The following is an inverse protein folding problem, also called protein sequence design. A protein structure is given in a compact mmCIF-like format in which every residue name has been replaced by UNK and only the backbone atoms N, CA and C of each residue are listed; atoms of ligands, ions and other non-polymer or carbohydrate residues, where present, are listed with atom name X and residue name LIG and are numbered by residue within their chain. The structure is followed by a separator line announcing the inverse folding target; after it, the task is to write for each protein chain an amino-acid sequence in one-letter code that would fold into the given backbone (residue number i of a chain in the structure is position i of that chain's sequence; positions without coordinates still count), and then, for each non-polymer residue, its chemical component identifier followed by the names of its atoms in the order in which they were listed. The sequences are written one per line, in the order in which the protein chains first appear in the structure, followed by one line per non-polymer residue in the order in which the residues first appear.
data_IF_047056426239
#
_entry.id   IF_047056426239
#
_cell.length_a   1.000
_cell.length_b   1.000
_cell.length_c   1.000
_cell.angle_alpha   90.00
_cell.angle_beta   90.00
_cell.angle_gamma   90.00
#
_symmetry.space_group_name_H-M   'P 1'
#
loop_
_entity.id
_entity.type
_entity.pdbx_description
1 polymer ?
#
# COMPACT_ATOMS: atom_id res chain seq x y z
N UNK A 1 3.60 -0.39 26.03
CA UNK A 1 2.36 -0.85 24.46
C UNK A 1 3.44 -1.55 24.06
N UNK A 2 2.61 -2.34 23.14
CA UNK A 2 2.99 -2.90 21.40
C UNK A 2 3.70 -1.87 20.56
N UNK A 3 4.38 -2.09 19.77
CA UNK A 3 5.37 -0.79 19.42
C UNK A 3 5.74 -1.02 17.73
N UNK A 4 5.29 0.08 17.30
CA UNK A 4 5.56 -0.11 15.58
C UNK A 4 7.00 0.49 15.05
N UNK A 5 7.91 0.07 14.72
CA UNK A 5 9.03 0.55 14.57
C UNK A 5 9.36 0.90 13.10
N UNK A 6 9.72 2.02 12.77
CA UNK A 6 9.45 2.51 11.27
C UNK A 6 10.66 3.15 10.86
N UNK A 7 12.04 2.28 10.08
CA UNK A 7 13.11 3.06 9.51
C UNK A 7 12.56 4.25 8.48
N UNK A 8 12.82 5.24 8.64
CA UNK A 8 12.23 6.18 7.70
C UNK A 8 13.71 6.51 6.54
N UNK A 9 14.21 5.99 7.48
CA UNK A 9 15.98 6.14 6.57
C UNK A 9 15.98 4.77 5.17
N UNK A 10 15.37 4.01 5.97
CA UNK A 10 15.42 2.18 4.79
C UNK A 10 14.40 3.13 3.55
N UNK A 11 13.37 3.53 4.13
CA UNK A 11 12.04 4.12 3.20
C UNK A 11 12.70 5.38 2.07
N UNK A 12 13.80 6.16 2.68
CA UNK A 12 13.71 7.11 1.94
C UNK A 12 14.97 6.63 0.86
N UNK A 13 16.20 5.64 1.32
CA UNK A 13 17.12 5.22 0.62
C UNK A 13 16.43 4.30 -0.78
N UNK A 14 14.98 3.85 -0.48
CA UNK A 14 13.99 2.64 -1.02
C UNK A 14 13.93 3.57 -2.44
N UNK A 15 13.20 4.87 -1.94
CA UNK A 15 12.92 5.98 -2.53
C UNK A 15 14.13 6.41 -3.27
N UNK A 16 14.87 6.97 -2.82
CA UNK A 16 16.47 7.16 -4.04
C UNK A 16 16.66 6.11 -5.11
N UNK A 17 16.50 5.08 -4.34
CA UNK A 17 16.97 3.95 -5.78
C UNK A 17 16.02 3.97 -7.09
N UNK A 18 14.65 3.69 -6.54
CA UNK A 18 13.43 3.69 -7.17
C UNK A 18 13.73 5.23 -8.10
N UNK A 19 14.27 5.87 -7.85
CA UNK A 19 13.98 7.57 -8.25
C UNK A 19 15.28 7.25 -9.40
N UNK A 20 16.25 6.34 -9.27
CA UNK A 20 17.83 6.80 -10.10
C UNK A 20 17.33 5.71 -10.97
N UNK A 21 17.32 4.14 -10.49
CA UNK A 21 16.16 3.48 -11.14
C UNK A 21 15.40 4.00 -12.50
N UNK A 22 13.92 4.35 -11.94
CA UNK A 22 13.06 5.28 -12.92
C UNK A 22 13.55 5.86 -14.30
N UNK A 23 14.26 7.07 -13.68
CA UNK A 23 15.00 7.93 -14.20
C UNK A 23 15.88 7.30 -15.55
N UNK A 24 16.54 6.45 -15.26
CA UNK A 24 17.30 5.77 -16.17
C UNK A 24 16.57 4.73 -16.98
N UNK A 25 15.27 4.48 -16.63
CA UNK A 25 14.20 3.70 -18.15
C UNK A 25 13.36 4.92 -18.78
N UNK A 26 13.66 6.06 -18.62
CA UNK A 26 12.69 7.05 -18.64
C UNK A 26 11.25 6.95 -18.10
N UNK A 27 11.14 7.17 -17.11
CA UNK A 27 10.18 6.50 -16.38
C UNK A 27 9.47 7.96 -15.43
N UNK A 28 8.45 8.39 -15.56
CA UNK A 28 8.08 9.25 -14.38
C UNK A 28 7.20 8.67 -13.40
N UNK A 29 7.13 9.10 -12.24
CA UNK A 29 6.17 8.54 -11.18
C UNK A 29 6.06 9.18 -10.04
N UNK A 30 5.21 8.26 -9.44
CA UNK A 30 3.99 8.85 -8.13
C UNK A 30 4.23 7.96 -7.36
N UNK A 31 4.80 8.48 -5.80
CA UNK A 31 5.09 7.94 -4.70
C UNK A 31 3.86 7.47 -3.70
N UNK A 32 2.69 6.77 -3.51
CA UNK A 32 1.62 6.08 -3.27
C UNK A 32 1.75 5.96 -1.74
N UNK A 33 1.25 6.61 -0.95
CA UNK A 33 1.52 6.71 0.50
C UNK A 33 0.35 6.45 1.02
N UNK A 34 -1.04 5.67 0.53
CA UNK A 34 -1.98 5.31 1.27
C UNK A 34 -2.10 4.18 2.49
N UNK A 35 -0.86 3.98 2.80
CA UNK A 35 -1.09 2.63 3.68
C UNK A 35 -0.69 3.59 4.99
N UNK A 36 0.36 4.70 5.24
CA UNK A 36 0.06 5.50 6.50
C UNK A 36 -0.84 6.35 6.29
N UNK A 37 -2.29 6.08 5.78
CA UNK A 37 -3.51 7.03 6.27
C UNK A 37 -3.14 8.88 5.98
N UNK A 38 -2.34 9.23 5.60
CA UNK A 38 -1.80 10.58 5.98
C UNK A 38 -1.29 10.99 7.09
N UNK A 39 -0.66 10.24 7.72
CA UNK A 39 0.12 10.58 9.15
C UNK A 39 1.43 11.51 8.80
N UNK A 40 0.84 12.72 9.84
CA UNK A 40 1.70 13.64 9.34
C UNK A 40 3.32 13.54 10.11
N UNK A 41 3.16 12.92 11.28
CA UNK A 41 5.02 12.78 11.44
C UNK A 41 5.88 11.65 10.21
N UNK A 42 4.78 10.79 9.72
CA UNK A 42 5.91 9.78 8.90
C UNK A 42 5.79 11.07 7.62
N UNK A 43 4.66 11.67 7.35
CA UNK A 43 5.24 12.39 6.06
C UNK A 43 6.12 13.66 6.21
N UNK A 44 6.34 14.13 7.26
CA UNK A 44 7.37 14.88 7.56
C UNK A 44 8.60 14.27 7.36
N UNK A 45 8.96 13.12 8.34
CA UNK A 45 9.97 12.87 8.24
C UNK A 45 10.69 12.07 7.05
N UNK A 46 9.59 11.49 5.98
CA UNK A 46 9.93 11.23 4.36
C UNK A 46 10.00 11.80 3.25
N UNK A 47 9.18 12.65 3.73
CA UNK A 47 9.12 13.81 2.49
C UNK A 47 9.82 14.90 2.70
N UNK A 48 11.23 14.64 2.51
CA UNK A 48 12.10 15.84 2.74
C UNK A 48 12.19 16.50 1.29
N UNK A 49 12.77 17.75 1.52
CA UNK A 49 12.90 18.40 -0.01
C UNK A 49 13.83 17.69 -1.12
N UNK A 50 14.76 16.75 -0.60
CA UNK A 50 15.41 16.09 -1.06
C UNK A 50 14.40 14.77 -2.10
N UNK A 51 13.95 14.29 -1.26
CA UNK A 51 12.77 13.24 -1.70
C UNK A 51 11.76 13.67 -2.76
N UNK A 52 11.19 15.00 -2.52
CA UNK A 52 10.19 15.20 -3.84
C UNK A 52 10.76 15.90 -4.64
N UNK A 53 12.00 16.35 -4.91
CA UNK A 53 12.72 16.70 -6.15
C UNK A 53 12.45 15.69 -6.98
N UNK A 54 12.65 14.17 -6.09
CA UNK A 54 13.20 12.81 -7.39
C UNK A 54 11.67 12.34 -7.58
N UNK A 55 10.54 12.41 -7.02
CA UNK A 55 9.05 11.81 -7.12
C UNK A 55 8.43 13.02 -8.74
N UNK A 56 7.50 12.87 -9.24
CA UNK A 56 6.68 13.27 -10.08
C UNK A 56 5.61 14.22 -9.21
N UNK A 57 4.68 13.26 -8.60
CA UNK A 57 3.86 13.36 -7.73
C UNK A 57 3.81 12.69 -6.56
N UNK A 58 3.23 12.86 -5.20
CA UNK A 58 2.46 11.82 -4.20
C UNK A 58 1.28 11.61 -3.86
N UNK A 59 1.01 10.62 -3.91
CA UNK A 59 -0.43 9.99 -4.04
C UNK A 59 -1.49 9.37 -3.18
N UNK A 60 -2.37 9.47 -2.82
CA UNK A 60 -3.06 8.88 -1.97
C UNK A 60 -4.43 8.94 -2.63
N UNK A 61 -5.04 7.81 -2.18
CA UNK A 61 -6.58 7.06 -1.84
C UNK A 61 -8.13 8.11 -0.84
N UNK A 62 -7.36 9.17 -0.40
CA UNK A 62 -8.33 9.62 0.70
C UNK A 62 -8.32 11.05 0.88
N UNK A 63 -9.03 12.05 0.49
CA UNK A 63 -8.65 13.48 0.86
C UNK A 63 -8.52 13.83 2.09
N UNK A 64 -8.45 13.33 3.11
CA UNK A 64 -7.79 13.64 4.34
C UNK A 64 -6.46 13.81 4.27
N UNK A 65 -5.86 12.46 3.88
CA UNK A 65 -4.77 12.25 3.69
C UNK A 65 -3.95 13.39 2.66
N UNK A 66 -4.67 13.85 1.23
CA UNK A 66 -4.40 14.63 0.76
C UNK A 66 -4.30 15.90 1.03
N UNK A 67 -4.73 16.45 2.45
CA UNK A 67 -5.49 17.62 2.35
C UNK A 67 -3.87 17.80 3.87
N UNK A 68 -3.43 17.10 4.58
CA UNK A 68 -2.30 16.23 5.63
C UNK A 68 -1.03 16.61 4.45
N UNK A 69 -0.99 16.03 3.21
CA UNK A 69 0.02 16.30 2.37
C UNK A 69 0.57 17.60 2.05
N UNK A 70 -0.53 18.12 1.64
CA UNK A 70 -0.77 19.68 1.22
C UNK A 70 -0.33 21.02 2.42
N UNK A 71 -0.96 19.59 3.83
CA UNK A 71 -0.26 20.71 5.00
C UNK A 71 1.14 20.88 5.49
N UNK A 72 1.72 19.24 5.11
CA UNK A 72 2.92 19.33 5.39
C UNK A 72 3.70 20.33 4.28
N UNK A 73 3.79 20.20 2.92
CA UNK A 73 4.22 20.65 1.82
C UNK A 73 3.20 20.94 0.68
N UNK A 74 2.71 22.69 1.04
CA UNK A 74 1.77 23.20 0.13
C UNK A 74 2.34 22.99 -1.56
N UNK A 75 3.74 23.34 -1.76
CA UNK A 75 4.03 23.13 -3.23
C UNK A 75 4.12 21.75 -3.86
N UNK A 76 3.93 20.72 -3.14
CA UNK A 76 3.75 19.35 -3.46
C UNK A 76 3.13 19.02 -4.30
N UNK A 77 3.34 17.84 -5.78
CA UNK A 77 1.83 18.21 -6.40
C UNK A 77 1.80 16.87 -6.36
N UNK A 78 0.62 16.47 -6.17
CA UNK A 78 -0.38 15.36 -5.28
C UNK A 78 -1.14 14.70 -6.38
N UNK A 79 -1.11 14.11 -6.47
CA UNK A 79 -2.46 12.76 -7.37
C UNK A 79 -3.26 11.57 -6.40
N UNK A 80 -4.54 12.03 -6.49
CA UNK A 80 -6.02 11.47 -6.00
C UNK A 80 -5.98 9.99 -7.03
N UNK A 81 -5.49 8.90 -6.46
CA UNK A 81 -5.50 7.62 -7.16
C UNK A 81 -6.82 6.55 -7.44
N UNK A 82 -7.34 7.25 -6.97
CA UNK A 82 -8.59 6.54 -6.95
C UNK A 82 -9.88 7.12 -7.48
N UNK A 83 -11.17 6.92 -8.48
CA UNK A 83 -12.16 7.44 -9.07
C UNK A 83 -12.55 8.53 -7.80
N UNK A 84 -12.92 9.74 -8.25
CA UNK A 84 -13.59 10.52 -6.98
C UNK A 84 -14.98 10.22 -6.96
N UNK A 85 -15.33 10.56 -5.82
CA UNK A 85 -16.99 10.40 -5.51
C UNK A 85 -17.57 12.28 -6.25
N UNK A 86 -18.53 12.02 -6.97
CA UNK A 86 -18.92 13.30 -7.31
C UNK A 86 -19.30 14.61 -6.34
N UNK A 87 -19.23 13.93 -5.40
CA UNK A 87 -20.28 15.07 -4.10
C UNK A 87 -18.67 15.93 -3.62
N UNK A 88 -17.33 15.28 -3.75
CA UNK A 88 -16.10 15.58 -3.42
C UNK A 88 -15.44 16.54 -4.79
N UNK A 89 -16.21 16.71 -5.53
CA UNK A 89 -15.27 18.00 -6.80
C UNK A 89 -14.52 18.85 -6.33
N UNK A 90 -15.42 19.83 -5.00
CA UNK A 90 -14.95 21.12 -4.92
C UNK A 90 -13.37 20.33 -3.80
N UNK A 91 -12.95 19.64 -3.13
CA UNK A 91 -12.30 18.96 -2.06
C UNK A 91 -11.09 18.29 -2.52
N UNK A 92 -12.07 17.87 -4.07
CA UNK A 92 -10.20 17.68 -4.83
C UNK A 92 -9.79 18.39 -6.08
N UNK A 93 -10.23 19.68 -6.17
CA UNK A 93 -10.05 20.54 -7.12
C UNK A 93 -8.75 21.22 -5.98
N UNK A 94 -9.08 21.32 -4.67
CA UNK A 94 -8.37 21.84 -3.55
C UNK A 94 -7.01 20.95 -3.09
N UNK A 95 -7.31 19.81 -2.98
CA UNK A 95 -6.21 19.27 -2.67
C UNK A 95 -5.67 18.10 -3.47
N UNK A 96 -5.90 18.24 -4.79
CA UNK A 96 -5.03 17.05 -6.03
C UNK A 96 -5.20 18.50 -6.86
N UNK A 97 -3.78 18.09 -7.23
CA UNK A 97 -3.40 18.56 -8.31
C UNK A 97 -3.27 17.53 -9.62
N UNK A 98 -3.92 16.40 -9.67
CA UNK A 98 -4.14 15.43 -10.53
C UNK A 98 -5.17 14.35 -9.90
N UNK A 99 -6.10 13.63 -10.30
CA UNK A 99 -6.93 12.84 -10.20
C UNK A 99 -6.99 11.40 -11.29
N UNK A 100 -7.36 10.31 -10.76
CA UNK A 100 -7.45 9.46 -11.57
C UNK A 100 -9.25 9.43 -11.68
N UNK A 101 -10.01 9.20 -13.22
CA UNK A 101 -11.04 8.94 -13.62
C UNK A 101 -11.67 8.29 -14.40
N UNK A 102 -13.02 7.71 -14.40
CA UNK A 102 -13.34 7.10 -15.32
C UNK A 102 -14.46 6.96 -15.09
N UNK A 103 -15.53 8.33 -15.05
CA UNK A 103 -16.83 8.31 -14.63
C UNK A 103 -16.98 9.44 -15.77
N UNK A 104 -17.56 9.79 -16.62
CA UNK A 104 -18.04 11.28 -17.06
C UNK A 104 -18.66 12.67 -16.24
N UNK A 105 -19.76 11.57 -15.23
CA UNK A 105 -20.43 12.28 -14.68
C UNK A 105 -19.67 13.03 -13.41
N UNK A 106 -18.60 12.27 -12.91
CA UNK A 106 -17.85 12.90 -12.28
C UNK A 106 -16.48 13.91 -12.48
N UNK A 107 -16.14 13.85 -13.93
CA UNK A 107 -15.29 14.87 -14.63
C UNK A 107 -16.18 15.78 -14.92
N UNK A 108 -17.51 15.94 -15.14
CA UNK A 108 -18.44 17.45 -15.60
C UNK A 108 -18.27 17.67 -13.77
N UNK A 109 -18.55 16.87 -12.81
CA UNK A 109 -18.72 17.61 -11.47
C UNK A 109 -16.82 18.37 -10.96
N UNK A 110 -16.03 17.70 -11.71
CA UNK A 110 -14.77 18.39 -11.42
C UNK A 110 -14.64 19.25 -12.26
N UNK A 111 -15.35 19.98 -13.22
CA UNK A 111 -14.97 20.69 -14.54
C UNK A 111 -15.65 21.89 -13.81
N UNK A 112 -16.92 21.82 -13.39
CA UNK A 112 -17.68 22.92 -12.57
C UNK A 112 -16.75 23.36 -11.23
N UNK A 113 -16.49 22.65 -10.73
CA UNK A 113 -15.38 22.94 -9.40
C UNK A 113 -14.33 23.49 -9.67
N UNK A 114 -13.52 23.44 -10.50
CA UNK A 114 -12.61 23.54 -11.40
C UNK A 114 -12.97 25.13 -11.84
N UNK A 115 -14.23 25.78 -12.62
CA UNK A 115 -14.07 26.54 -12.89
C UNK A 115 -14.37 27.44 -12.03
N UNK A 116 -15.18 27.25 -10.84
CA UNK A 116 -15.33 28.33 -9.80
C UNK A 116 -14.44 28.11 -9.11
N UNK A 117 -13.58 27.73 -8.89
CA UNK A 117 -12.20 27.80 -8.21
C UNK A 117 -11.12 28.38 -9.15
N UNK A 118 -11.82 29.13 -10.56
CA UNK A 118 -10.67 29.18 -11.62
C UNK A 118 -9.47 29.12 -11.93
N UNK A 119 -9.73 27.35 -11.86
CA UNK A 119 -8.72 27.01 -11.93
C UNK A 119 -8.64 25.61 -13.26
N UNK A 120 -7.86 24.92 -13.73
CA UNK A 120 -7.93 23.89 -14.53
C UNK A 120 -7.13 22.89 -14.36
N UNK A 121 -8.25 21.58 -13.97
CA UNK A 121 -7.86 20.62 -13.22
C UNK A 121 -7.16 19.20 -14.08
N UNK A 122 -6.03 18.50 -13.74
CA UNK A 122 -5.73 17.64 -14.63
C UNK A 122 -6.09 16.28 -14.25
N UNK A 123 -6.36 15.44 -15.01
CA UNK A 123 -6.95 14.06 -15.13
C UNK A 123 -5.99 13.26 -15.88
N UNK A 124 -6.09 11.98 -15.37
CA UNK A 124 -5.77 10.57 -16.25
C UNK A 124 -6.71 10.14 -16.35
N UNK A 125 -7.21 9.97 -17.51
CA UNK A 125 -8.63 8.82 -17.72
C UNK A 125 -8.06 7.21 -17.67
N UNK A 126 -8.84 6.42 -16.84
CA UNK A 126 -8.69 4.99 -16.60
C UNK A 126 -9.36 4.25 -17.52
N UNK A 127 -8.18 3.13 -17.88
CA UNK A 127 -8.97 2.22 -18.90
C UNK A 127 -8.62 0.58 -18.14
N UNK A 128 -10.07 -0.29 -18.81
CA UNK A 128 -10.62 -0.92 -17.68
C UNK A 128 -9.46 -2.36 -18.63
N UNK A 129 -8.56 -2.99 -18.22
CA UNK A 129 -7.92 -3.95 -19.20
C UNK A 129 -8.11 -5.44 -18.53
N UNK A 130 -9.47 -5.76 -17.84
CA UNK A 130 -9.24 -6.75 -17.36
C UNK A 130 -9.76 -7.17 -15.98
N UNK A 131 -9.04 -6.02 -15.30
CA UNK A 131 -9.50 -6.36 -13.79
C UNK A 131 -10.76 -5.86 -12.75
N UNK A 132 -11.73 -5.42 -13.76
CA UNK A 132 -13.32 -5.31 -13.76
C UNK A 132 -13.27 -4.67 -12.33
N UNK A 133 -12.47 -3.56 -11.93
CA UNK A 133 -12.40 -2.48 -10.74
C UNK A 133 -12.74 -1.21 -11.30
N UNK A 134 -11.53 -0.51 -11.90
CA UNK A 134 -12.05 1.25 -12.40
C UNK A 134 -11.81 1.13 -13.81
N UNK A 135 -12.49 2.10 -14.36
CA UNK A 135 -11.90 2.16 -16.06
C UNK A 135 -13.38 2.18 -16.81
N UNK A 136 -12.74 3.00 -17.85
CA UNK A 136 -13.97 3.37 -18.96
C UNK A 136 -13.55 2.03 -19.85
N UNK A 137 -15.31 1.47 -20.30
CA UNK A 137 -14.67 0.17 -21.36
C UNK A 137 -13.57 0.78 -22.44
N UNK A 138 -12.94 -0.60 -23.21
CA UNK A 138 -12.06 -0.46 -24.27
C UNK A 138 -13.24 0.43 -25.43
N UNK A 139 -14.41 -0.24 -25.72
CA UNK A 139 -15.48 -0.07 -26.89
C UNK A 139 -15.91 1.17 -26.60
N UNK A 140 -15.66 1.94 -25.61
CA UNK A 140 -16.36 3.27 -25.40
C UNK A 140 -15.58 4.38 -25.48
N UNK A 141 -14.08 4.30 -25.59
CA UNK A 141 -12.69 4.81 -25.26
C UNK A 141 -13.16 6.29 -26.21
N UNK A 142 -12.87 6.25 -27.09
CA UNK A 142 -12.85 7.19 -27.89
C UNK A 142 -14.31 8.07 -28.03
N UNK A 143 -15.23 7.87 -28.06
CA UNK A 143 -16.35 8.42 -27.25
C UNK A 143 -16.37 9.62 -26.16
N UNK A 144 -15.48 8.71 -25.60
CA UNK A 144 -15.54 9.14 -23.81
C UNK A 144 -14.61 10.39 -23.96
N UNK A 145 -12.91 10.35 -24.78
CA UNK A 145 -12.47 11.02 -24.83
C UNK A 145 -13.02 12.58 -25.92
N UNK A 146 -13.75 12.13 -27.18
CA UNK A 146 -14.29 13.07 -27.16
C UNK A 146 -15.17 14.18 -26.74
N UNK A 147 -15.99 13.53 -26.09
CA UNK A 147 -16.74 14.50 -24.82
C UNK A 147 -16.20 15.12 -23.60
N UNK A 148 -15.04 14.51 -23.29
CA UNK A 148 -14.06 15.03 -22.10
C UNK A 148 -13.74 15.87 -22.97
N UNK A 149 -13.22 16.26 -24.05
CA UNK A 149 -11.95 17.37 -24.23
C UNK A 149 -12.63 18.44 -24.90
N UNK A 150 -14.43 18.47 -24.77
CA UNK A 150 -15.08 19.27 -24.46
C UNK A 150 -14.82 20.48 -23.23
N UNK A 151 -14.33 19.83 -22.28
CA UNK A 151 -14.85 20.69 -20.92
C UNK A 151 -13.21 21.51 -21.08
N UNK A 152 -13.70 22.76 -20.75
CA UNK A 152 -12.88 23.99 -20.50
C UNK A 152 -12.11 24.22 -19.75
N UNK A 153 -12.76 23.80 -18.63
CA UNK A 153 -11.08 23.26 -17.06
C UNK A 153 -10.83 22.12 -16.78
N UNK A 154 -11.03 21.10 -17.93
CA UNK A 154 -9.99 19.85 -17.32
C UNK A 154 -9.43 19.55 -18.92
N UNK A 155 -7.76 19.24 -17.85
CA UNK A 155 -6.80 19.04 -18.93
C UNK A 155 -6.31 17.48 -18.70
N UNK A 156 -6.87 16.61 -19.87
CA UNK A 156 -6.44 15.28 -20.18
C UNK A 156 -5.02 15.33 -20.20
N UNK A 157 -4.32 14.92 -18.96
CA UNK A 157 -2.49 14.75 -19.31
C UNK A 157 -2.49 13.17 -19.39
N UNK A 158 -2.93 12.37 -19.44
CA UNK A 158 -3.19 11.04 -19.25
C UNK A 158 -4.07 10.02 -19.79
N UNK A 159 -3.58 8.78 -20.26
CA UNK A 159 -4.59 7.61 -19.88
C UNK A 159 -3.71 6.80 -18.93
N UNK A 160 -4.26 5.67 -18.47
CA UNK A 160 -4.12 4.65 -17.92
C UNK A 160 -4.67 3.65 -17.31
N UNK A 161 -4.12 2.58 -16.99
CA UNK A 161 -5.21 1.05 -16.33
C UNK A 161 -4.27 0.73 -14.89
N UNK A 162 -4.91 -0.12 -13.91
CA UNK A 162 -4.08 -0.75 -12.99
C UNK A 162 -4.86 -2.30 -12.65
N UNK A 163 -3.72 -3.12 -12.47
CA UNK A 163 -3.77 -4.51 -13.03
C UNK A 163 -2.93 -5.08 -12.20
N UNK A 164 -3.03 -6.05 -11.32
CA UNK A 164 -2.44 -7.09 -10.69
C UNK A 164 -3.21 -6.60 -8.74
N UNK A 165 -4.38 -5.94 -8.71
CA UNK A 165 -5.16 -5.77 -7.09
C UNK A 165 -6.50 -6.86 -7.01
N UNK A 166 -7.17 -6.70 -7.36
CA UNK A 166 -8.60 -7.24 -7.41
C UNK A 166 -8.55 -8.44 -7.34
N UNK A 167 -8.98 -9.13 -8.44
CA UNK A 167 -8.66 -10.08 -9.37
C UNK A 167 -7.22 -10.79 -9.82
N UNK A 168 -6.01 -9.90 -9.70
CA UNK A 168 -4.62 -10.17 -9.62
C UNK A 168 -4.48 -10.39 -11.27
N UNK A 169 -5.03 -9.77 -12.20
CA UNK A 169 -4.23 -9.88 -13.61
C UNK A 169 -3.43 -9.66 -13.93
N UNK A 170 -2.59 -9.96 -13.81
CA UNK A 170 -1.02 -9.96 -14.28
C UNK A 170 -0.24 -8.63 -15.54
N UNK A 171 -0.32 -8.11 -15.11
CA UNK A 171 0.55 -6.69 -16.34
C UNK A 171 1.59 -7.74 -17.19
N UNK A 172 0.90 -7.86 -18.22
CA UNK A 172 1.88 -8.69 -19.36
C UNK A 172 2.29 -7.35 -20.19
N UNK A 173 3.06 -7.62 -21.36
CA UNK A 173 3.40 -7.05 -22.38
C UNK A 173 2.32 -6.57 -23.16
N UNK A 174 1.59 -7.33 -23.57
CA UNK A 174 0.66 -7.62 -24.63
C UNK A 174 -0.81 -6.20 -23.40
N UNK A 175 -1.22 -6.27 -22.45
CA UNK A 175 -1.92 -5.33 -21.71
C UNK A 175 -1.36 -3.74 -22.01
N UNK A 176 -0.03 -3.91 -21.33
CA UNK A 176 0.61 -2.56 -21.60
C UNK A 176 0.55 -2.17 -23.08
N UNK A 177 1.32 -2.71 -24.02
CA UNK A 177 0.70 -2.61 -25.27
C UNK A 177 -0.39 -1.87 -25.70
N UNK A 178 -1.60 -2.61 -25.42
CA UNK A 178 -2.93 -2.07 -25.42
C UNK A 178 -3.22 -0.51 -25.11
N UNK A 179 -2.45 -0.85 -24.21
CA UNK A 179 -2.75 1.19 -23.47
C UNK A 179 -1.82 1.79 -24.08
N UNK A 180 -0.71 1.91 -24.56
CA UNK A 180 0.15 1.78 -25.39
C UNK A 180 -0.81 2.82 -27.15
N UNK A 181 -0.96 2.12 -27.68
CA UNK A 181 -1.76 1.53 -29.20
C UNK A 181 -3.24 2.66 -28.67
N UNK A 182 -3.91 2.85 -27.43
CA UNK A 182 -5.14 3.62 -27.21
C UNK A 182 -4.57 4.96 -26.99
N UNK A 183 -3.36 5.09 -26.40
CA UNK A 183 -3.04 6.53 -26.32
C UNK A 183 -2.21 6.82 -27.93
N UNK A 184 -2.01 6.47 -28.72
CA UNK A 184 -1.15 6.60 -30.30
C UNK A 184 -3.04 6.62 -30.89
N UNK A 185 -4.09 6.03 -30.94
CA UNK A 185 -5.25 6.05 -31.39
C UNK A 185 -6.18 7.34 -31.25
N UNK A 186 -5.73 8.00 -29.63
CA UNK A 186 -6.21 8.88 -29.36
C UNK A 186 -5.41 10.46 -29.75
N UNK A 187 -4.63 10.39 -29.91
CA UNK A 187 -2.78 11.03 -30.62
C UNK A 187 -3.31 12.00 -32.15
N UNK A 188 -3.68 10.58 -32.71
CA UNK A 188 -3.65 10.52 -34.20
C UNK A 188 -5.42 11.36 -34.32
N UNK A 189 -6.46 10.46 -33.96
CA UNK A 189 -8.15 10.80 -33.82
C UNK A 189 -7.81 12.39 -33.68
N UNK A 190 -7.73 12.66 -32.34
CA UNK A 190 -8.13 14.28 -31.48
C UNK A 190 -6.79 15.34 -31.76
N UNK A 191 -5.82 15.15 -32.67
CA UNK A 191 -4.41 15.22 -32.50
C UNK A 191 -3.93 16.37 -31.31
N UNK A 192 -3.90 15.43 -29.95
CA UNK A 192 -4.10 15.85 -28.98
C UNK A 192 -2.57 15.03 -28.58
N UNK A 193 -1.35 15.30 -27.51
CA UNK A 193 -0.58 14.21 -26.76
C UNK A 193 -0.79 14.68 -25.52
N UNK A 194 -1.01 13.10 -25.09
CA UNK A 194 -0.91 13.07 -23.90
C UNK A 194 0.18 12.33 -22.94
N UNK A 195 0.83 13.33 -22.15
CA UNK A 195 2.12 13.15 -21.55
C UNK A 195 2.28 11.90 -21.02
N UNK A 196 0.95 11.33 -20.31
CA UNK A 196 1.62 10.21 -19.07
C UNK A 196 0.80 8.97 -19.94
N UNK A 197 1.09 7.37 -20.14
CA UNK A 197 0.86 6.02 -20.06
C UNK A 197 0.89 5.36 -18.85
N UNK A 198 0.06 5.69 -17.93
CA UNK A 198 -0.01 5.42 -16.23
C UNK A 198 -0.36 3.85 -16.25
N UNK A 199 0.91 2.80 -16.67
CA UNK A 199 0.50 1.75 -16.31
C UNK A 199 0.76 0.41 -15.79
N UNK A 200 1.86 1.28 -14.67
CA UNK A 200 2.94 0.38 -14.10
C UNK A 200 2.38 0.73 -12.51
N UNK A 201 2.40 -0.16 -11.99
CA UNK A 201 2.29 -0.38 -9.96
C UNK A 201 3.69 -0.87 -9.41
N UNK A 202 3.63 -1.08 -8.00
CA UNK A 202 4.59 -1.96 -8.00
C UNK A 202 4.71 -3.62 -8.27
N UNK A 203 3.51 -4.00 -9.05
CA UNK A 203 3.54 -5.02 -9.47
C UNK A 203 4.02 -5.45 -10.65
N UNK A 204 4.49 -4.18 -11.80
CA UNK A 204 4.87 -3.99 -12.85
C UNK A 204 6.40 -3.93 -12.97
N UNK A 205 7.12 -3.69 -11.77
CA UNK A 205 8.23 -3.06 -11.85
C UNK A 205 9.46 -4.55 -12.16
N UNK A 206 8.87 -5.82 -12.18
CA UNK A 206 9.84 -7.06 -12.91
C UNK A 206 9.67 -7.30 -14.18
N UNK A 207 8.89 -6.46 -14.62
CA UNK A 207 8.46 -6.81 -16.26
C UNK A 207 9.65 -5.64 -17.09
N UNK A 208 10.09 -4.34 -16.18
CA UNK A 208 10.70 -3.58 -16.55
C UNK A 208 12.59 -4.41 -16.74
N UNK A 209 12.98 -4.73 -15.65
CA UNK A 209 13.85 -5.38 -15.42
C UNK A 209 14.11 -6.48 -16.63
N UNK A 210 12.86 -7.19 -17.01
CA UNK A 210 13.06 -8.40 -18.08
C UNK A 210 12.98 -7.33 -20.07
N UNK A 211 12.59 -5.79 -19.68
CA UNK A 211 12.45 -5.43 -20.81
C UNK A 211 11.39 -5.76 -21.39
N UNK A 212 10.09 -5.97 -20.75
CA UNK A 212 8.43 -6.53 -20.78
C UNK A 212 8.01 -4.94 -20.87
N UNK A 213 8.22 -4.17 -20.64
CA UNK A 213 7.50 -3.47 -20.76
C UNK A 213 7.71 -2.17 -22.04
N UNK A 214 6.32 -1.80 -22.71
CA UNK A 214 6.76 -1.04 -23.83
C UNK A 214 6.89 0.64 -23.67
N UNK A 215 7.91 1.15 -24.56
CA UNK A 215 8.67 2.39 -24.34
C UNK A 215 7.88 3.20 -23.50
N UNK A 216 6.06 3.29 -24.59
CA UNK A 216 5.52 4.22 -24.19
C UNK A 216 4.88 4.63 -22.64
N UNK A 217 5.24 3.23 -22.19
CA UNK A 217 4.61 3.10 -20.60
C UNK A 217 5.62 4.26 -20.01
N UNK A 218 4.99 5.43 -19.42
CA UNK A 218 6.39 6.63 -19.14
C UNK A 218 5.86 6.77 -17.41
N UNK A 219 4.39 6.16 -17.25
CA UNK A 219 4.57 7.28 -15.67
C UNK A 219 4.02 5.79 -14.95
N UNK A 220 4.50 5.68 -13.50
CA UNK A 220 4.48 4.35 -12.72
C UNK A 220 4.32 5.13 -10.97
N UNK A 221 2.78 4.08 -10.54
CA UNK A 221 2.70 4.87 -9.42
C UNK A 221 2.56 3.47 -8.53
N UNK A 222 3.75 4.11 -7.38
CA UNK A 222 4.47 2.98 -6.86
C UNK A 222 4.28 3.78 -4.91
N UNK A 223 3.86 2.12 -4.50
CA UNK A 223 3.69 2.14 -3.06
C UNK A 223 4.68 1.44 -2.06
N UNK A 224 3.82 0.07 -2.30
CA UNK A 224 3.89 -1.17 -1.92
C UNK A 224 5.67 -1.56 -1.85
N UNK A 225 5.89 -1.14 -3.01
CA UNK A 225 7.99 -2.14 -3.27
C UNK A 225 8.75 -0.52 -2.61
N UNK A 226 8.13 0.52 -2.37
CA UNK A 226 8.94 1.43 -1.59
C UNK A 226 9.05 1.60 -0.44
N UNK A 227 7.81 0.37 0.50
CA UNK A 227 8.30 0.57 1.62
C UNK A 227 8.64 -0.86 2.35
N UNK A 228 8.19 -2.00 1.60
CA UNK A 228 8.17 -3.37 1.68
C UNK A 228 9.25 -3.83 0.90
N UNK A 229 9.96 -3.39 -0.18
CA UNK A 229 10.95 -3.84 -0.87
C UNK A 229 10.67 -4.78 -1.95
N UNK A 230 9.40 -5.31 -2.00
CA UNK A 230 9.20 -6.14 -2.87
C UNK A 230 8.69 -6.32 -3.56
N UNK A 231 8.42 -6.40 -4.65
CA UNK A 231 7.08 -6.87 -5.93
C UNK A 231 6.00 -7.79 -5.70
N UNK A 232 4.99 -7.19 -5.56
CA UNK A 232 3.68 -7.99 -5.37
C UNK A 232 3.27 -9.34 -6.44
N UNK A 233 3.45 -9.19 -7.60
CA UNK A 233 3.71 -10.17 -8.86
C UNK A 233 4.41 -11.82 -7.91
N UNK A 234 5.54 -11.63 -6.86
CA UNK A 234 6.42 -12.88 -6.46
C UNK A 234 6.77 -12.65 -5.42
N UNK A 235 6.36 -11.76 -4.83
CA UNK A 235 6.77 -11.48 -3.61
C UNK A 235 8.53 -11.31 -3.27
N UNK A 236 9.27 -11.23 -4.43
CA UNK A 236 11.05 -10.96 -4.35
C UNK A 236 11.15 -10.02 -3.72
N UNK A 237 12.84 -9.79 -2.90
CA UNK A 237 13.10 -8.32 -3.17
C UNK A 237 13.19 -7.87 -4.73
N UNK A 238 12.92 -6.52 -4.81
CA UNK A 238 13.20 -5.86 -5.96
C UNK A 238 13.87 -5.12 -5.86
N UNK A 239 15.76 -5.75 -6.85
CA UNK A 239 16.96 -5.05 -6.53
C UNK A 239 17.39 -5.08 -5.02
N UNK A 240 18.04 -3.92 -4.68
CA UNK A 240 18.71 -3.55 -3.63
C UNK A 240 17.81 -2.44 -2.73
N UNK A 241 15.94 -3.20 -2.78
CA UNK A 241 15.69 -2.46 -1.84
C UNK A 241 15.37 -2.66 -0.58
N UNK A 242 15.61 -1.90 0.74
CA UNK A 242 15.11 -2.58 1.94
C UNK A 242 14.09 -3.30 2.36
N UNK A 243 13.94 -4.56 2.74
CA UNK A 243 12.46 -5.09 3.00
C UNK A 243 12.14 -5.49 4.21
N UNK A 244 12.68 -4.46 5.55
CA UNK A 244 12.88 -4.74 6.35
C UNK A 244 12.80 -3.22 7.28
N UNK A 245 12.13 -2.11 6.35
CA UNK A 245 11.84 -1.09 6.80
C UNK A 245 10.83 -0.97 7.90
N UNK A 246 9.74 -2.02 8.11
CA UNK A 246 9.02 -1.90 9.28
C UNK A 246 9.36 -3.23 10.06
N UNK A 247 9.45 -3.35 11.76
CA UNK A 247 9.34 -4.39 12.43
C UNK A 247 8.06 -3.69 13.43
N UNK A 248 7.70 -4.81 13.84
CA UNK A 248 6.24 -4.80 14.98
C UNK A 248 7.04 -5.31 16.51
N UNK A 249 6.74 -5.19 17.46
CA UNK A 249 7.14 -5.37 18.76
C UNK A 249 6.14 -5.28 19.89
N UNK A 250 5.94 -6.57 20.54
CA UNK A 250 4.66 -6.36 21.85
C UNK A 250 5.48 -7.24 22.71
N UNK A 251 5.12 -6.97 23.84
CA UNK A 251 5.38 -7.15 25.37
C UNK A 251 4.70 -8.42 25.86
N UNK A 252 5.57 -9.13 25.96
CA UNK A 252 5.18 -10.36 27.30
C UNK A 252 4.48 -9.87 28.84
N UNK A 253 3.46 -9.99 28.73
CA UNK A 253 2.45 -9.71 29.78
C UNK A 253 2.02 -10.68 31.05
N UNK A 254 1.84 -11.98 30.47
CA UNK A 254 2.17 -13.04 31.41
C UNK A 254 3.18 -14.06 30.59
N UNK A 255 3.76 -15.03 31.40
CA UNK A 255 4.43 -16.14 30.77
C UNK A 255 4.29 -17.54 31.98
N UNK A 256 3.51 -18.81 31.74
CA UNK A 256 3.30 -19.25 32.56
C UNK A 256 3.21 -20.92 31.76
N UNK A 257 3.59 -22.14 32.51
CA UNK A 257 3.64 -23.57 32.11
C UNK A 257 2.16 -23.65 32.13
N UNK A 258 1.49 -23.89 30.81
CA UNK A 258 0.15 -25.11 30.44
C UNK A 258 0.13 -25.92 30.07
N UNK A 259 -1.39 -26.22 30.37
CA UNK A 259 -1.50 -27.47 29.44
C UNK A 259 -1.21 -27.37 27.87
N UNK A 260 -0.13 -28.33 26.93
CA UNK A 260 -0.99 -27.83 25.19
C UNK A 260 -2.20 -27.50 25.06
N UNK A 261 -3.00 -28.68 25.24
CA UNK A 261 -4.77 -28.49 25.31
C UNK A 261 -5.43 -27.89 26.15
N UNK A 262 -6.69 -27.46 26.13
CA UNK A 262 -7.77 -26.68 26.21
C UNK A 262 -8.13 -27.67 27.25
N UNK A 263 -8.96 -28.08 28.75
CA UNK A 263 -8.99 -28.61 29.26
C UNK A 263 -10.56 -28.17 29.74
N UNK A 264 -11.70 -29.02 28.94
CA UNK A 264 -13.22 -28.31 29.13
C UNK A 264 -13.78 -28.87 27.89
N UNK A 265 -14.70 -28.67 27.74
CA UNK A 265 -15.90 -29.11 26.69
C UNK A 265 -15.71 -27.66 25.81
N UNK A 266 -15.22 -27.82 24.37
CA UNK A 266 -15.16 -26.37 23.32
C UNK A 266 -16.17 -26.43 22.67
N UNK A 267 -16.99 -24.75 22.97
CA UNK A 267 -17.64 -24.73 21.77
C UNK A 267 -17.26 -23.82 20.88
N UNK A 268 -18.41 -23.37 19.89
CA UNK A 268 -18.24 -22.62 18.89
C UNK A 268 -18.34 -21.07 19.20
N UNK A 269 -18.67 -20.76 20.76
CA UNK A 269 -19.36 -19.46 20.93
C UNK A 269 -18.05 -18.52 21.71
N UNK A 270 -16.65 -18.59 20.66
CA UNK A 270 -15.37 -17.93 21.15
C UNK A 270 -15.31 -16.98 19.87
N UNK A 271 -14.84 -15.85 20.45
CA UNK A 271 -14.52 -14.46 19.77
C UNK A 271 -13.17 -14.38 18.68
N UNK A 272 -12.27 -15.30 19.55
CA UNK A 272 -11.06 -15.33 18.74
C UNK A 272 -10.85 -16.49 17.97
N UNK A 273 -10.12 -16.79 17.28
CA UNK A 273 -9.05 -17.95 16.52
C UNK A 273 -7.95 -18.47 17.71
N UNK A 274 -8.07 -19.74 17.38
CA UNK A 274 -6.94 -20.74 17.53
C UNK A 274 -6.59 -21.72 16.38
N UNK A 275 -5.24 -22.04 17.24
CA UNK A 275 -4.45 -23.12 15.99
C UNK A 275 -5.39 -23.94 16.09
N UNK A 276 -5.47 -24.66 15.21
CA UNK A 276 -6.19 -26.47 14.72
C UNK A 276 -5.11 -27.20 15.71
N UNK A 277 -5.54 -27.87 16.88
CA UNK A 277 -5.11 -29.18 17.23
C UNK A 277 -5.80 -30.29 17.31
N UNK A 278 -5.12 -31.12 16.58
CA UNK A 278 -5.20 -32.35 16.48
C UNK A 278 -5.49 -33.23 18.05
N UNK A 279 -6.68 -33.26 18.59
CA UNK A 279 -7.03 -33.55 19.78
C UNK A 279 -6.51 -35.19 20.32
N UNK A 280 -6.23 -35.84 19.55
CA UNK A 280 -5.90 -36.73 19.45
C UNK A 280 -4.48 -37.24 20.00
N UNK A 281 -4.25 -37.80 21.32
CA UNK A 281 -3.05 -38.22 22.16
C UNK A 281 -2.00 -36.96 22.33
N UNK A 282 -2.45 -35.74 22.17
CA UNK A 282 -1.31 -34.74 22.55
C UNK A 282 -1.19 -34.45 24.19
N UNK A 283 -0.35 -35.54 25.02
CA UNK A 283 -0.46 -34.72 26.20
C UNK A 283 0.90 -33.92 27.26
N UNK A 284 0.58 -33.51 28.47
CA UNK A 284 2.17 -32.39 28.66
C UNK A 284 1.59 -31.34 28.56
N UNK A 285 2.54 -30.37 28.90
CA UNK A 285 2.90 -28.93 29.71
C UNK A 285 4.20 -28.10 28.53
N UNK A 286 3.42 -26.59 28.60
CA UNK A 286 4.64 -25.79 27.51
C UNK A 286 4.71 -24.88 28.34
N UNK A 287 5.52 -24.14 28.03
CA UNK A 287 5.88 -22.57 28.90
C UNK A 287 4.97 -21.78 27.31
N UNK A 288 3.74 -21.54 27.82
CA UNK A 288 3.22 -19.90 26.97
C UNK A 288 3.14 -18.56 27.39
N UNK A 289 3.34 -17.97 26.86
CA UNK A 289 3.24 -16.79 26.72
C UNK A 289 2.12 -15.77 26.36
N UNK A 290 1.51 -14.32 26.97
CA UNK A 290 0.76 -13.97 26.37
C UNK A 290 1.19 -12.31 26.02
N UNK A 291 0.41 -11.74 25.16
CA UNK A 291 1.37 -10.36 24.59
C UNK A 291 0.14 -9.77 24.50
N UNK A 292 1.00 -8.30 24.91
CA UNK A 292 -0.17 -7.40 25.00
C UNK A 292 -0.51 -6.68 23.49
N UNK A 293 -1.54 -7.20 22.62
CA UNK A 293 -2.30 -6.80 21.43
C UNK A 293 -3.25 -7.87 21.16
N UNK A 294 -4.08 -7.59 19.96
CA UNK A 294 -5.04 -8.69 19.88
C UNK A 294 -5.90 -7.86 18.16
N UNK A 295 -7.03 -9.22 17.80
CA UNK A 295 -7.58 -8.99 16.44
C UNK A 295 -7.98 -7.44 16.21
N UNK A 296 -7.98 -6.59 17.55
CA UNK A 296 -8.63 -5.13 17.50
C UNK A 296 -7.44 -4.41 17.11
N UNK A 297 -5.80 -4.44 16.84
CA UNK A 297 -4.74 -4.34 16.52
C UNK A 297 -4.54 -4.69 15.28
N UNK A 298 -4.62 -5.75 14.84
CA UNK A 298 -3.87 -6.55 13.66
C UNK A 298 -4.58 -8.04 13.89
N UNK A 299 -4.54 -8.84 12.56
CA UNK A 299 -4.79 -10.37 12.25
C UNK A 299 -3.45 -11.25 12.29
N UNK A 300 -3.07 -11.98 13.38
CA UNK A 300 -1.97 -12.65 13.69
C UNK A 300 -1.23 -12.95 11.92
N UNK A 301 -1.98 -13.30 11.00
CA UNK A 301 -1.89 -13.91 9.63
C UNK A 301 -1.16 -12.42 8.70
N UNK A 302 -1.05 -11.11 8.80
CA UNK A 302 -0.38 -10.37 8.36
C UNK A 302 0.60 -10.11 9.19
N UNK A 303 1.78 -10.60 10.10
CA UNK A 303 2.80 -11.04 10.67
C UNK A 303 2.90 -12.16 10.96
N UNK A 304 4.80 -12.35 11.20
CA UNK A 304 5.22 -13.28 11.28
C UNK A 304 6.16 -13.16 12.51
N UNK A 305 6.45 -14.29 13.13
CA UNK A 305 7.59 -14.23 13.98
C UNK A 305 8.90 -14.15 13.41
N UNK A 306 9.83 -13.18 13.99
CA UNK A 306 11.25 -13.30 13.88
C UNK A 306 11.88 -14.35 14.13
N UNK A 307 11.77 -15.00 15.72
CA UNK A 307 12.00 -15.89 15.78
C UNK A 307 11.48 -17.27 15.93
N UNK A 308 11.65 -18.12 14.66
CA UNK A 308 10.89 -18.95 14.07
C UNK A 308 10.63 -20.30 14.62
N UNK A 309 11.23 -20.43 16.60
CA UNK A 309 11.12 -21.25 17.26
C UNK A 309 9.70 -21.37 18.45
N UNK A 310 8.81 -19.85 17.96
CA UNK A 310 7.80 -19.65 18.18
C UNK A 310 6.51 -19.60 17.95
N UNK A 311 5.54 -20.62 17.96
CA UNK A 311 4.28 -20.81 17.63
C UNK A 311 2.75 -20.35 18.06
N UNK A 312 2.32 -19.89 17.08
CA UNK A 312 0.49 -18.87 17.27
C UNK A 312 0.20 -20.29 17.99
N UNK A 313 -0.79 -19.92 19.44
CA UNK A 313 -1.54 -20.36 19.62
C UNK A 313 -3.15 -20.36 19.64
N UNK A 314 -3.07 -18.86 20.04
CA UNK A 314 -4.37 -18.08 19.98
C UNK A 314 -4.48 -16.75 20.08
N UNK A 315 -5.35 -15.84 19.15
CA UNK A 315 -5.84 -14.75 19.55
C UNK A 315 -7.08 -13.97 19.99
N UNK A 316 -7.40 -13.18 20.86
CA UNK A 316 -8.30 -12.67 21.22
C UNK A 316 -8.70 -11.42 20.76
N UNK A 317 -9.61 -10.68 21.35
CA UNK A 317 -10.10 -8.99 20.99
C UNK A 317 -8.39 -8.27 21.09
N UNK A 318 -7.88 -8.15 22.53
CA UNK A 318 -6.69 -8.03 22.65
C UNK A 318 -5.45 -8.44 23.31
N UNK A 319 -5.20 -10.01 22.89
CA UNK A 319 -3.96 -10.54 23.58
C UNK A 319 -4.00 -11.52 22.67
N UNK A 320 -2.50 -11.68 22.18
CA UNK A 320 -1.83 -12.73 21.41
C UNK A 320 -1.04 -14.11 22.13
N UNK A 321 -2.17 -15.20 22.04
CA UNK A 321 -1.10 -16.26 23.07
C UNK A 321 -0.04 -17.47 22.34
N UNK A 322 0.98 -17.11 22.66
CA UNK A 322 2.21 -17.78 21.88
C UNK A 322 2.22 -18.97 22.80
N UNK A 323 3.28 -20.02 22.20
CA UNK A 323 3.93 -21.05 22.21
C UNK A 323 5.61 -21.15 22.24
N UNK A 324 5.86 -21.12 23.48
CA UNK A 324 7.52 -21.21 23.65
C UNK A 324 8.90 -22.40 23.92
N UNK A 325 7.97 -23.57 23.97
CA UNK A 325 8.39 -24.56 24.20
C UNK A 325 9.00 -24.80 25.50
N UNK A 326 10.11 -25.15 25.42
CA UNK A 326 11.11 -25.06 26.99
C UNK A 326 10.85 -23.63 27.71
N UNK A 327 10.97 -22.70 26.60
CA UNK A 327 11.57 -21.61 26.34
C UNK A 327 13.30 -21.04 27.19
N UNK A 328 13.76 -21.82 26.38
CA UNK A 328 14.99 -21.87 26.51
C UNK A 328 16.39 -21.94 25.73
N UNK A 329 17.64 -21.24 25.73
CA UNK A 329 18.46 -21.08 24.75
C UNK A 329 19.16 -21.96 24.72
N UNK A 330 19.72 -22.07 23.63
CA UNK A 330 21.22 -23.66 23.18
C UNK A 330 21.69 -23.95 24.66
N UNK A 331 22.04 -22.91 25.02
CA UNK A 331 22.74 -23.08 26.41
C UNK A 331 22.13 -23.48 27.75
N UNK A 332 20.91 -23.48 27.55
CA UNK A 332 19.95 -24.14 28.78
C UNK A 332 19.40 -23.13 29.49
N UNK A 333 19.82 -21.80 29.32
CA UNK A 333 19.61 -20.46 30.08
C UNK A 333 17.61 -19.78 29.61
N UNK A 334 16.98 -19.57 30.31
CA UNK A 334 15.68 -18.59 30.11
C UNK A 334 15.90 -18.04 28.91
N UNK A 335 15.18 -18.37 27.82
CA UNK A 335 15.26 -17.21 26.74
C UNK A 335 14.00 -16.09 26.86
N UNK A 336 12.86 -16.24 27.60
CA UNK A 336 12.34 -14.99 27.45
C UNK A 336 11.66 -15.29 29.18
N UNK A 337 11.37 -13.63 29.39
CA UNK A 337 10.91 -13.24 30.68
C UNK A 337 9.78 -12.38 30.30
N UNK A 338 8.78 -12.07 31.62
CA UNK A 338 7.60 -11.16 31.27
C UNK A 338 8.77 -10.07 31.36
N UNK A 339 7.86 -9.18 30.62
CA UNK A 339 8.61 -7.55 30.00
C UNK A 339 9.21 -7.49 28.65
N UNK A 340 9.57 -8.89 28.00
CA UNK A 340 10.52 -8.63 27.23
C UNK A 340 9.49 -8.55 26.13
N UNK A 341 10.28 -8.26 24.78
CA UNK A 341 9.54 -7.89 23.82
C UNK A 341 9.75 -9.34 22.70
N UNK A 342 8.42 -9.60 22.15
CA UNK A 342 8.41 -10.18 21.08
C UNK A 342 8.22 -9.68 19.58
N UNK A 343 9.02 -9.80 18.68
CA UNK A 343 9.77 -9.56 17.37
C UNK A 343 8.97 -9.69 16.19
N UNK A 344 7.87 -9.06 15.60
CA UNK A 344 7.58 -9.51 14.38
C UNK A 344 8.02 -8.79 13.04
N UNK A 345 7.99 -9.44 11.83
CA UNK A 345 8.13 -9.03 10.59
C UNK A 345 6.62 -8.66 9.87
N UNK A 346 6.09 -7.45 10.04
CA UNK A 346 4.37 -7.02 9.78
C UNK A 346 4.12 -6.96 8.20
N UNK A 347 3.62 -7.61 7.41
CA UNK A 347 3.06 -7.04 6.41
C UNK A 347 2.95 -5.85 5.91
N UNK A 348 1.76 -5.61 4.09
CA UNK A 348 0.95 -4.25 4.14
C UNK A 348 0.09 -4.13 5.08
N UNK A 349 -0.71 -4.86 5.23
CA UNK A 349 -2.15 -5.22 5.94
C UNK A 349 -1.87 -5.00 7.73
N UNK A 350 -0.70 -5.67 7.93
CA UNK A 350 -0.46 -5.12 9.57
C UNK A 350 0.23 -3.82 9.52
N UNK A 351 1.20 -3.06 9.03
CA UNK A 351 1.42 -1.97 9.09
C UNK A 351 0.07 -1.08 8.80
N UNK A 352 -0.89 -1.03 8.02
CA UNK A 352 -1.76 -0.35 7.66
C UNK A 352 -2.82 -0.16 9.30
N UNK A 353 -3.04 -1.47 9.27
CA UNK A 353 -3.87 -1.16 10.64
C UNK A 353 -3.38 -0.80 11.85
N UNK A 354 -1.97 -1.15 12.31
CA UNK A 354 -1.15 -0.40 13.40
C UNK A 354 -1.08 0.67 13.35
N UNK A 355 -1.02 1.47 12.39
CA UNK A 355 -0.62 3.03 12.00
C UNK A 355 -2.19 3.82 12.38
N UNK A 356 -3.45 3.14 12.24
CA UNK A 356 -4.47 3.25 12.47
C UNK A 356 -5.35 3.30 13.63
N UNK A 357 -4.23 2.15 14.61
CA UNK A 357 -4.18 2.12 16.05
C UNK A 357 -4.06 3.21 16.74
N UNK A 358 -4.71 3.30 17.90
CA UNK A 358 -4.65 4.12 18.82
C UNK A 358 -3.76 4.12 20.32
N UNK A 359 -3.73 2.43 20.39
CA UNK A 359 -3.25 1.68 21.50
C UNK A 359 -1.47 1.29 20.90
N UNK A 360 -1.44 1.34 19.79
CA UNK A 360 0.08 1.36 19.34
C UNK A 360 0.94 2.42 18.88
N UNK A 361 1.94 2.40 19.85
CA UNK A 361 3.13 3.22 19.19
C UNK A 361 3.92 3.60 18.17
N UNK A 362 4.18 4.33 17.55
CA UNK A 362 4.72 5.04 16.32
C UNK A 362 6.50 5.01 16.60
N UNK A 363 7.43 4.57 16.74
CA UNK A 363 8.83 4.99 16.37
C UNK A 363 9.40 5.29 15.33
N UNK A 364 9.78 6.47 15.03
CA UNK A 364 10.76 6.63 13.96
C UNK A 364 12.29 6.78 14.16
N UNK A 365 13.02 6.52 13.42
CA UNK A 365 14.47 6.52 13.13
C UNK A 365 14.97 7.61 12.91
#
# INVERSE_FOLDING_TARGET
MAELLISTKKIQNNIKYLSEYFESNNIHWSLVTKVFSGDKEFLKHVLTKDVIKKIDSVGDSRLTSLKNLKGVNPGMRTIYIKPPAKMYADDIIKYADVSLNSSFTTIIALNNSAKKANKIHQIIIMVELGELREGIKRTELMNFYETVFQLSNIDIIGIGSNLGCMYGVEPTYDKLLQLSLYKELISAKFNKDLKYVSGGTSITLPLIENNSVPKDINHFRIGEAVFFGVSPLDNKQFKELSTDAFEFTANIIELEEKKIIPDGIISDGNIGHSADFDMQDITGTTIKAILDFGLLDLDQKDIEFIDKTLEYVGITSDMLVIDLGENKTKDGAQKYKIGDKIHFKPNYMAVARLLNSKFIEKKYD
#
